data_IF_608278731104
#
_entry.id   IF_608278731104
#
_cell.length_a   1.000
_cell.length_b   1.000
_cell.length_c   1.000
_cell.angle_alpha   90.00
_cell.angle_beta   90.00
_cell.angle_gamma   90.00
#
_symmetry.space_group_name_H-M   'P 1'
#
loop_
_entity.id
_entity.type
_entity.pdbx_description
1 polymer ?
#
# COMPACT_ATOMS: atom_id res chain seq x y z
N UNK A 1 5.61 -12.31 11.68
CA UNK A 1 5.26 -10.97 12.60
C UNK A 1 5.75 -9.57 12.31
N UNK A 2 5.39 -8.72 12.47
CA UNK A 2 6.07 -7.65 12.22
C UNK A 2 6.91 -6.99 13.39
N UNK A 3 8.29 -6.50 13.53
CA UNK A 3 8.69 -5.81 15.30
C UNK A 3 7.46 -4.39 15.33
N UNK A 4 7.17 -4.72 17.04
CA UNK A 4 6.28 -3.81 17.51
C UNK A 4 6.94 -2.22 17.08
N UNK A 5 8.17 -2.01 16.79
CA UNK A 5 8.41 -0.71 16.65
C UNK A 5 7.74 0.04 14.98
N UNK A 6 7.15 -0.73 14.47
CA UNK A 6 6.76 -0.46 12.95
C UNK A 6 5.54 0.17 13.73
N UNK A 7 4.43 -0.52 14.42
CA UNK A 7 3.45 0.06 14.53
C UNK A 7 3.46 1.71 15.90
N UNK A 8 4.31 1.49 16.62
CA UNK A 8 4.27 2.66 17.20
C UNK A 8 5.19 3.91 16.56
N UNK A 9 3.81 4.84 15.22
CA UNK A 9 4.68 5.67 14.54
C UNK A 9 5.45 6.77 14.92
N UNK A 10 5.20 7.21 16.06
CA UNK A 10 5.72 8.33 16.65
C UNK A 10 7.49 8.66 16.60
N UNK A 11 8.30 7.89 16.44
CA UNK A 11 9.10 7.98 16.20
C UNK A 11 10.00 7.74 15.25
N UNK A 12 8.87 7.44 13.88
CA UNK A 12 9.21 7.10 12.66
C UNK A 12 9.13 9.02 11.87
N UNK A 13 8.59 10.04 12.13
CA UNK A 13 8.11 10.75 11.82
C UNK A 13 8.85 11.43 10.90
N UNK A 14 10.48 11.15 10.66
CA UNK A 14 11.54 11.53 9.69
C UNK A 14 11.55 10.39 8.24
N UNK A 15 10.96 9.45 8.79
CA UNK A 15 10.95 8.12 7.64
C UNK A 15 10.94 8.50 6.19
N UNK A 16 11.72 8.73 5.25
CA UNK A 16 11.35 9.11 4.00
C UNK A 16 10.91 8.03 3.10
N UNK A 17 11.85 7.00 3.44
CA UNK A 17 11.95 5.88 2.68
C UNK A 17 11.81 4.98 2.87
N UNK A 18 11.26 3.40 2.94
CA UNK A 18 11.15 2.11 3.32
C UNK A 18 11.03 1.42 2.18
N UNK A 19 12.25 0.19 2.77
CA UNK A 19 12.32 -0.71 1.39
C UNK A 19 12.43 -2.10 2.13
N UNK A 20 11.51 -2.87 1.88
CA UNK A 20 10.48 -4.71 2.40
C UNK A 20 11.16 -5.61 1.22
N UNK A 21 12.08 -6.44 1.51
CA UNK A 21 12.41 -7.51 0.77
C UNK A 21 12.69 -8.60 0.69
N UNK A 22 12.12 -10.05 0.60
CA UNK A 22 12.68 -10.77 0.59
C UNK A 22 12.03 -11.74 2.14
N UNK A 23 10.88 -11.08 2.37
CA UNK A 23 10.14 -11.86 3.75
C UNK A 23 9.23 -12.57 3.39
N UNK A 24 9.70 -13.71 3.32
CA UNK A 24 8.59 -14.97 2.89
C UNK A 24 7.40 -15.29 4.74
N UNK A 25 8.12 -14.97 5.70
CA UNK A 25 6.23 -15.21 6.94
C UNK A 25 5.89 -14.19 6.99
N UNK A 26 6.22 -12.90 6.36
CA UNK A 26 5.25 -11.64 5.99
C UNK A 26 4.04 -11.90 5.81
N UNK A 27 2.70 -11.92 6.14
CA UNK A 27 1.57 -11.57 5.88
C UNK A 27 0.92 -10.88 5.64
N UNK A 28 0.94 -9.74 6.55
CA UNK A 28 0.54 -8.41 6.70
C UNK A 28 1.43 -7.08 6.88
N UNK A 29 1.64 -5.87 6.29
CA UNK A 29 2.29 -5.12 6.77
C UNK A 29 1.93 -3.95 7.94
N UNK A 30 2.77 -3.44 8.67
CA UNK A 30 1.95 -2.80 9.70
C UNK A 30 1.68 -1.04 9.22
N UNK A 31 1.41 -0.55 9.67
CA UNK A 31 0.41 1.05 9.80
C UNK A 31 1.34 2.23 8.83
N UNK A 32 1.65 1.92 7.48
CA UNK A 32 3.00 2.84 7.01
C UNK A 32 2.26 4.41 6.69
N UNK A 33 1.02 4.04 6.45
CA UNK A 33 0.05 4.64 5.80
C UNK A 33 0.06 6.55 6.57
N UNK A 34 0.26 6.33 8.04
CA UNK A 34 0.75 7.06 8.64
C UNK A 34 1.87 8.07 8.92
N UNK A 35 3.16 7.64 8.29
CA UNK A 35 3.65 8.32 8.13
C UNK A 35 3.82 9.58 7.27
N UNK A 36 4.42 10.75 7.96
CA UNK A 36 3.89 12.33 7.37
C UNK A 36 5.29 12.33 6.26
N UNK A 37 6.21 11.82 6.05
CA UNK A 37 7.29 12.50 5.65
C UNK A 37 7.71 10.85 4.51
N UNK A 38 6.90 9.78 4.42
CA UNK A 38 7.44 8.55 3.57
C UNK A 38 7.04 9.15 2.28
N UNK A 39 8.26 9.29 1.77
CA UNK A 39 8.30 9.54 -0.27
C UNK A 39 8.32 7.96 -0.80
N UNK A 40 8.88 6.89 -0.34
CA UNK A 40 9.35 6.03 -1.22
C UNK A 40 8.97 4.54 -0.38
N UNK A 41 7.98 3.56 -1.10
CA UNK A 41 7.77 2.21 -0.94
C UNK A 41 7.82 1.62 -1.82
N UNK A 42 8.85 0.56 -1.24
CA UNK A 42 9.38 -0.54 -2.08
C UNK A 42 9.30 -1.56 -1.28
N UNK A 43 8.28 -2.56 -1.88
CA UNK A 43 8.26 -4.08 -1.39
C UNK A 43 8.25 -5.24 -2.37
N UNK A 44 9.14 -5.91 -2.23
CA UNK A 44 9.79 -6.94 -3.20
C UNK A 44 9.70 -8.55 -2.29
N UNK A 45 9.30 -9.65 -3.62
CA UNK A 45 9.28 -10.51 -2.91
C UNK A 45 8.77 -11.47 -1.75
N UNK A 46 7.81 -10.84 -1.34
CA UNK A 46 6.73 -10.94 -0.37
C UNK A 46 5.67 -12.16 -0.31
N UNK A 47 6.59 -13.25 -0.79
CA UNK A 47 4.95 -14.78 -1.13
C UNK A 47 3.84 -14.71 -0.35
N UNK A 48 3.83 -14.62 0.97
CA UNK A 48 3.01 -14.55 1.87
C UNK A 48 2.11 -13.23 2.39
N UNK A 49 2.48 -12.17 1.79
CA UNK A 49 1.90 -10.73 1.88
C UNK A 49 0.69 -10.80 1.22
N UNK A 50 -0.40 -10.52 2.03
CA UNK A 50 -2.12 -10.47 1.56
C UNK A 50 -2.46 -9.00 1.85
N UNK A 51 -1.85 -8.28 2.58
CA UNK A 51 -2.28 -7.01 3.13
C UNK A 51 -1.21 -6.12 3.54
N UNK A 52 -1.19 -4.63 3.16
CA UNK A 52 -0.29 -3.61 3.66
C UNK A 52 -0.61 -2.77 4.93
N UNK A 53 -2.20 -2.49 5.74
CA UNK A 53 -2.20 -1.71 6.42
C UNK A 53 -3.12 -2.69 7.41
N UNK A 54 -2.90 -3.17 8.62
CA UNK A 54 -3.88 -3.28 9.74
C UNK A 54 -4.72 -2.37 10.69
N UNK A 55 -5.93 -2.87 10.59
CA UNK A 55 -7.12 -1.73 10.62
C UNK A 55 -7.11 -2.11 12.44
N UNK A 56 -6.72 -2.19 12.82
CA UNK A 56 -6.15 -2.25 14.64
C UNK A 56 -6.23 -1.27 15.26
N UNK A 57 -6.55 -0.18 14.65
CA UNK A 57 -6.40 1.41 15.23
C UNK A 57 -8.01 2.00 14.96
N UNK A 58 -8.67 1.64 15.82
CA UNK A 58 -10.09 2.26 16.55
C UNK A 58 -10.89 3.33 15.12
N UNK A 59 -12.09 2.34 15.01
CA UNK A 59 -13.08 2.72 14.22
C UNK A 59 -13.47 4.30 13.98
N UNK A 60 -13.50 4.92 15.35
CA UNK A 60 -13.41 6.11 15.70
C UNK A 60 -11.91 6.99 15.21
N UNK A 61 -11.14 6.29 14.82
CA UNK A 61 -9.91 7.23 14.37
C UNK A 61 -9.91 7.19 12.76
N UNK A 62 -10.88 7.16 12.11
CA UNK A 62 -11.14 7.09 10.49
C UNK A 62 -11.45 8.77 10.29
N UNK A 63 -10.48 9.61 10.35
CA UNK A 63 -10.01 11.28 9.89
C UNK A 63 -10.47 10.86 8.69
N UNK A 64 -10.57 11.43 7.72
CA UNK A 64 -11.15 11.76 6.18
C UNK A 64 -9.90 12.08 5.55
N UNK A 65 -8.43 11.20 6.68
CA UNK A 65 -7.40 12.14 6.17
C UNK A 65 -6.76 10.68 4.93
N UNK A 66 -6.06 11.47 3.50
CA UNK A 66 -5.93 10.16 3.03
C UNK A 66 -4.17 9.66 3.84
N UNK A 67 -4.37 8.27 3.73
CA UNK A 67 -3.26 7.40 3.75
C UNK A 67 -2.24 8.01 3.12
N UNK A 68 -0.30 7.68 3.21
CA UNK A 68 0.55 7.94 2.12
C UNK A 68 0.31 9.37 2.13
N UNK A 69 0.47 10.42 2.58
CA UNK A 69 0.11 11.48 2.19
C UNK A 69 1.69 12.38 0.94
N UNK A 70 2.72 11.74 1.33
CA UNK A 70 3.91 12.08 0.84
C UNK A 70 4.20 11.08 -0.36
N UNK A 71 3.67 10.37 -0.22
CA UNK A 71 4.28 9.00 -1.23
C UNK A 71 4.19 9.64 -2.86
N UNK A 72 5.63 9.41 -3.37
CA UNK A 72 5.74 10.18 -4.98
C UNK A 72 5.84 8.84 -5.65
N UNK A 73 6.89 7.28 -5.16
CA UNK A 73 7.42 6.40 -5.98
C UNK A 73 6.94 4.79 -4.80
N UNK A 74 6.00 4.44 -5.46
CA UNK A 74 5.32 3.36 -4.94
C UNK A 74 6.09 1.55 -5.95
N UNK A 75 6.65 1.46 -5.30
CA UNK A 75 6.85 -0.32 -6.17
C UNK A 75 6.91 -1.96 -5.52
N UNK A 76 5.76 -2.35 -5.87
CA UNK A 76 5.19 -3.67 -5.43
C UNK A 76 5.44 -4.58 -6.57
N UNK A 77 6.43 -5.47 -6.15
CA UNK A 77 7.34 -6.95 -6.56
C UNK A 77 7.16 -7.99 -5.93
N UNK A 78 6.51 -9.30 -7.04
CA UNK A 78 7.00 -10.35 -6.46
C UNK A 78 5.91 -10.92 -4.86
N UNK A 79 4.42 -10.31 -5.74
CA UNK A 79 3.34 -10.11 -4.63
C UNK A 79 2.08 -11.28 -5.04
N UNK A 80 2.63 -12.76 -5.12
CA UNK A 80 1.68 -13.42 -5.11
C UNK A 80 0.20 -13.60 -4.88
N UNK A 81 0.06 -13.42 -3.44
CA UNK A 81 -0.98 -13.36 -2.74
C UNK A 81 -1.69 -12.17 -2.35
N UNK A 82 -1.15 -11.28 -2.78
CA UNK A 82 -1.18 -9.31 -2.15
C UNK A 82 -2.63 -9.13 -2.84
N UNK A 83 -3.80 -8.68 -1.92
CA UNK A 83 -5.07 -8.56 -1.98
C UNK A 83 -5.49 -6.98 -1.84
N UNK A 84 -4.48 -6.12 -1.70
CA UNK A 84 -5.29 -5.08 -1.51
C UNK A 84 -4.63 -4.09 -0.25
N UNK A 85 -4.64 -3.27 -0.15
CA UNK A 85 -3.95 -2.06 1.21
C UNK A 85 -4.76 -2.35 2.40
N UNK A 86 -5.93 -2.21 2.41
CA UNK A 86 -6.61 -2.66 3.45
C UNK A 86 -7.37 -4.07 3.97
N UNK A 87 -7.87 -4.86 5.15
CA UNK A 87 -8.45 -5.43 5.52
C UNK A 87 -10.01 -4.67 5.98
N UNK A 88 -11.02 -4.87 4.85
CA UNK A 88 -12.19 -3.65 5.21
C UNK A 88 -12.91 -4.63 6.19
N UNK A 89 -13.36 -4.67 7.20
CA UNK A 89 -14.37 -5.69 8.01
C UNK A 89 -15.37 -4.09 7.87
N UNK A 90 -15.89 -3.28 7.13
CA UNK A 90 -17.22 -2.83 7.43
C UNK A 90 -17.89 -2.71 5.69
N UNK A 91 -18.66 -3.53 5.64
CA UNK A 91 -19.54 -3.78 4.76
C UNK A 91 -20.92 -1.90 5.17
N UNK A 92 -20.56 -1.13 4.89
CA UNK A 92 -21.27 0.12 4.90
C UNK A 92 -20.79 1.31 3.59
N UNK A 93 -22.08 1.87 2.96
CA UNK A 93 -21.67 2.79 1.67
C UNK A 93 -21.63 3.63 1.99
N UNK A 94 -20.20 4.02 1.28
CA UNK A 94 -19.86 5.49 1.77
C UNK A 94 -19.17 5.72 -0.15
N UNK A 95 -19.88 5.78 -0.66
CA UNK A 95 -19.39 6.28 -2.40
C UNK A 95 -18.94 7.71 -2.49
N UNK A 96 -17.36 7.35 -1.76
CA UNK A 96 -16.03 8.41 -2.11
C UNK A 96 -14.57 7.52 -2.13
N UNK A 97 -14.38 7.42 -3.36
CA UNK A 97 -12.68 6.74 -3.69
C UNK A 97 -12.11 7.42 -2.54
N UNK A 98 -11.42 7.04 -1.49
CA UNK A 98 -10.26 7.50 -0.81
C UNK A 98 -9.21 7.70 -1.65
N UNK A 99 -8.45 8.73 -2.11
CA UNK A 99 -7.17 8.84 -2.45
C UNK A 99 -5.98 8.33 -1.93
N UNK A 100 -5.91 7.30 -1.71
CA UNK A 100 -4.80 6.74 -1.13
C UNK A 100 -3.08 7.13 -1.22
N UNK A 101 -3.33 7.74 -2.35
CA UNK A 101 -2.02 8.39 -2.86
C UNK A 101 -1.56 9.75 -3.67
N UNK A 102 -1.87 10.97 -2.66
CA UNK A 102 -2.41 11.91 -3.54
C UNK A 102 -0.73 12.38 -4.78
N UNK A 103 0.03 12.13 -4.30
CA UNK A 103 0.71 12.34 -4.56
C UNK A 103 1.92 11.60 -5.55
N UNK A 104 1.57 10.51 -6.02
CA UNK A 104 1.83 9.84 -6.60
C UNK A 104 2.60 9.55 -7.88
N UNK A 105 4.22 10.01 -8.51
CA UNK A 105 4.61 10.15 -9.36
C UNK A 105 4.85 9.01 -9.99
N UNK A 106 5.47 7.52 -9.39
CA UNK A 106 5.86 6.61 -10.09
C UNK A 106 4.94 5.22 -9.39
N UNK A 107 4.79 4.79 -10.15
CA UNK A 107 4.25 3.01 -9.90
C UNK A 107 4.12 2.51 -10.32
N UNK A 108 5.22 1.36 -10.12
CA UNK A 108 5.93 0.21 -10.70
C UNK A 108 5.11 -1.55 -10.07
N UNK A 109 4.11 -2.04 -10.51
CA UNK A 109 4.00 -3.55 -10.40
C UNK A 109 4.34 -4.30 -11.08
N UNK A 110 5.00 -5.34 -10.74
CA UNK A 110 5.57 -6.56 -11.12
C UNK A 110 5.36 -7.81 -10.13
N UNK A 111 5.59 -8.85 -11.25
CA UNK A 111 5.20 -10.38 -10.82
C UNK A 111 4.10 -10.14 -9.52
N UNK A 112 2.87 -10.03 -9.87
CA UNK A 112 1.84 -9.89 -8.93
C UNK A 112 0.80 -10.90 -9.12
N UNK A 113 0.30 -11.21 -8.26
CA UNK A 113 -1.18 -12.07 -8.10
C UNK A 113 -2.18 -10.96 -8.56
N UNK A 114 -2.69 -10.14 -9.05
CA UNK A 114 -3.89 -9.29 -8.98
C UNK A 114 -4.23 -9.65 -10.36
N UNK A 115 -6.04 -9.92 -10.11
CA UNK A 115 -6.89 -10.41 -11.22
C UNK A 115 -7.29 -9.11 -11.89
N UNK A 116 -7.67 -8.01 -10.80
CA UNK A 116 -7.74 -6.76 -11.25
C UNK A 116 -7.12 -5.50 -10.85
N UNK A 117 -7.04 -4.81 -11.20
CA UNK A 117 -6.63 -3.08 -10.50
C UNK A 117 -7.39 -2.30 -9.14
N UNK A 118 -6.81 -2.45 -7.93
CA UNK A 118 -7.42 -2.18 -7.08
C UNK A 118 -7.73 -0.87 -7.12
N UNK A 119 -9.02 -0.21 -6.68
CA UNK A 119 -9.49 1.15 -6.37
C UNK A 119 -8.50 2.09 -6.25
N UNK A 120 -7.68 1.83 -5.27
CA UNK A 120 -7.01 2.62 -5.40
C UNK A 120 -5.74 2.83 -5.93
N UNK A 121 -5.73 2.37 -6.78
CA UNK A 121 -4.87 2.94 -8.40
C UNK A 121 -6.04 3.96 -9.29
N UNK A 122 -7.17 3.77 -8.94
CA UNK A 122 -7.74 4.79 -9.67
C UNK A 122 -7.42 5.96 -9.13
N UNK A 123 -7.54 6.95 -10.25
CA UNK A 123 -7.72 8.45 -10.47
C UNK A 123 -6.24 9.00 -9.84
N UNK A 124 -5.17 8.33 -10.40
CA UNK A 124 -3.96 9.03 -9.68
C UNK A 124 -3.32 10.49 -11.01
N UNK A 125 -3.77 11.49 -10.48
CA UNK A 125 -3.91 12.21 -11.55
C UNK A 125 -2.35 12.98 -11.53
N UNK A 126 -1.67 12.68 -10.65
CA UNK A 126 -0.10 13.30 -10.77
C UNK A 126 0.84 11.76 -11.23
N UNK A 127 0.50 11.41 -11.56
CA UNK A 127 1.32 9.69 -12.01
C UNK A 127 2.09 10.24 -13.53
N UNK A 128 3.16 10.08 -13.39
CA UNK A 128 4.31 10.69 -14.43
C UNK A 128 4.73 9.28 -15.21
N UNK A 129 4.74 7.94 -14.51
CA UNK A 129 5.75 7.09 -14.37
C UNK A 129 4.99 5.76 -14.11
N UNK A 130 4.38 5.00 -15.09
CA UNK A 130 3.74 3.76 -14.79
C UNK A 130 4.64 2.41 -15.65
N UNK A 131 4.69 1.53 -14.54
CA UNK A 131 5.77 0.21 -15.50
C UNK A 131 4.64 -1.03 -14.26
N UNK A 132 4.37 -1.88 -15.64
CA UNK A 132 3.53 -3.04 -15.24
C UNK A 132 4.49 -4.34 -16.07
N UNK A 133 4.65 -5.13 -15.06
CA UNK A 133 5.32 -6.34 -16.04
C UNK A 133 4.96 -7.37 -15.18
N UNK A 134 5.10 -8.96 -15.97
CA UNK A 134 4.70 -10.09 -15.31
C UNK A 134 3.28 -9.90 -14.66
N UNK A 135 2.54 -8.90 -14.99
CA UNK A 135 0.85 -9.04 -13.64
C UNK A 135 0.05 -10.16 -14.71
N UNK A 136 0.26 -11.32 -15.09
CA UNK A 136 -0.34 -12.31 -15.72
C UNK A 136 -1.95 -12.43 -15.59
N UNK A 137 -2.53 -11.95 -14.48
CA UNK A 137 -3.81 -12.02 -14.41
C UNK A 137 -4.88 -10.61 -14.16
N UNK A 138 -4.08 -9.92 -14.53
CA UNK A 138 -4.75 -8.55 -14.88
C UNK A 138 -5.44 -8.44 -15.41
N UNK A 139 -6.50 -8.54 -15.74
CA UNK A 139 -7.45 -7.73 -16.90
C UNK A 139 -8.12 -6.23 -16.95
N UNK A 140 -8.32 -6.28 -18.52
CA UNK A 140 -8.49 -4.40 -18.68
C UNK A 140 -7.65 -3.64 -17.97
N UNK A 141 -7.10 -3.07 -18.47
CA UNK A 141 -6.18 -2.09 -19.19
C UNK A 141 -7.18 -1.00 -19.42
#
# INVERSE_FOLDING_TARGET
RIPSWIDDNDYLSNLKEIQIRKWETCVCLGSFGRLPRLELLEIADLPNLEYIESSTTDPNALSAAPLFPSIEQLTLQGLPKWKGWRTTCASSSSGAGAIIFPRLRRLELGWMGLEIVPEEFQGLSSLEYLQISYCNLLKGI
#
